data_IF_185998536680
#
_entry.id   IF_185998536680
#
_cell.length_a   1.000
_cell.length_b   1.000
_cell.length_c   1.000
_cell.angle_alpha   90.00
_cell.angle_beta   90.00
_cell.angle_gamma   90.00
#
_symmetry.space_group_name_H-M   'P 1'
#
loop_
_entity.id
_entity.type
_entity.pdbx_description
1 polymer ?
#
# COMPACT_ATOMS: atom_id res chain seq x y z
N UNK A 1 -69.26 18.71 32.83
CA UNK A 1 -68.06 18.79 32.07
C UNK A 1 -66.70 18.76 33.30
N UNK A 2 -66.10 17.51 32.70
CA UNK A 2 -64.84 16.84 31.95
C UNK A 2 -63.47 17.54 32.59
N UNK A 3 -62.76 17.03 32.83
CA UNK A 3 -61.06 17.35 32.78
C UNK A 3 -60.35 17.38 34.23
N UNK A 4 -59.72 16.32 34.82
CA UNK A 4 -58.85 15.42 34.34
C UNK A 4 -57.44 16.36 33.67
N UNK A 5 -56.60 16.41 34.33
CA UNK A 5 -55.11 15.37 34.75
C UNK A 5 -54.45 16.17 35.21
N UNK A 6 -53.51 15.96 36.61
CA UNK A 6 -52.62 14.62 36.33
C UNK A 6 -51.87 14.96 37.91
N UNK A 7 -51.75 14.03 38.47
CA UNK A 7 -50.62 13.54 39.37
C UNK A 7 -49.11 13.49 39.09
N UNK A 8 -48.58 14.26 39.24
CA UNK A 8 -46.72 14.39 40.00
C UNK A 8 -46.73 13.12 40.73
N UNK A 9 -46.20 12.34 40.44
CA UNK A 9 -45.69 11.49 41.15
C UNK A 9 -44.08 11.47 40.98
N UNK A 10 -43.61 12.62 41.96
CA UNK A 10 -41.52 12.57 42.01
C UNK A 10 -40.89 11.24 42.62
N UNK A 11 -40.94 10.25 41.77
CA UNK A 11 -39.84 8.58 41.97
C UNK A 11 -38.59 9.41 42.36
N UNK A 12 -37.94 9.10 43.58
CA UNK A 12 -36.87 9.54 43.71
C UNK A 12 -36.39 8.14 43.53
N UNK A 13 -35.96 7.91 42.20
CA UNK A 13 -34.49 7.05 41.74
C UNK A 13 -33.32 7.24 42.79
N UNK A 14 -33.13 6.60 43.98
CA UNK A 14 -31.86 6.63 44.34
C UNK A 14 -30.87 5.27 43.50
N UNK A 15 -30.29 6.49 42.51
CA UNK A 15 -29.25 5.57 41.74
C UNK A 15 -28.41 6.12 41.88
N UNK A 16 -27.26 4.81 42.82
CA UNK A 16 -25.82 5.23 43.36
C UNK A 16 -24.94 5.91 42.13
N UNK A 17 -24.68 6.68 41.66
CA UNK A 17 -23.25 7.18 41.05
C UNK A 17 -22.60 6.54 41.05
N UNK A 18 -22.32 5.04 40.42
CA UNK A 18 -20.93 4.52 40.46
C UNK A 18 -20.52 5.74 39.23
N UNK A 19 -19.38 6.45 40.39
CA UNK A 19 -17.76 7.06 39.25
C UNK A 19 -16.95 5.95 38.88
N UNK A 20 -17.03 5.12 37.64
CA UNK A 20 -16.63 4.36 36.83
C UNK A 20 -15.38 5.71 36.27
N UNK A 21 -14.29 5.17 37.37
CA UNK A 21 -13.18 5.97 36.46
C UNK A 21 -13.32 6.00 34.96
N UNK A 22 -13.97 6.66 34.15
CA UNK A 22 -13.76 7.21 32.81
C UNK A 22 -11.90 7.42 32.13
N UNK A 23 -11.15 6.52 32.41
CA UNK A 23 -10.13 6.80 32.03
C UNK A 23 -10.42 7.51 30.57
N UNK A 24 -9.24 9.10 30.50
CA UNK A 24 -9.53 9.31 29.33
C UNK A 24 -9.70 8.40 28.16
N UNK A 25 -10.42 8.16 26.87
CA UNK A 25 -10.05 7.36 25.85
C UNK A 25 -8.87 8.24 25.32
N UNK A 26 -8.13 6.91 25.66
CA UNK A 26 -6.55 7.64 25.38
C UNK A 26 -6.62 7.78 23.61
N UNK A 27 -6.30 8.85 23.21
CA UNK A 27 -5.74 8.95 21.56
C UNK A 27 -4.86 8.57 21.61
N UNK A 28 -4.86 7.31 21.10
CA UNK A 28 -3.82 6.16 20.63
C UNK A 28 -3.19 6.68 19.52
N UNK A 29 -1.95 7.00 19.94
CA UNK A 29 -1.28 7.78 18.97
C UNK A 29 -0.51 6.14 17.86
N UNK A 30 -2.00 6.85 16.37
CA UNK A 30 -1.40 5.17 15.74
C UNK A 30 -0.19 5.96 15.05
N UNK A 31 0.75 5.16 15.17
CA UNK A 31 2.14 5.63 14.99
C UNK A 31 2.47 5.12 13.25
N UNK A 32 1.93 4.22 12.32
CA UNK A 32 1.96 3.82 11.45
C UNK A 32 0.42 3.85 10.30
N UNK A 33 1.35 4.41 8.87
CA UNK A 33 -0.19 4.64 7.96
C UNK A 33 -0.13 3.02 7.35
N UNK A 34 -1.05 3.53 6.30
CA UNK A 34 -1.51 2.45 4.93
C UNK A 34 -1.80 3.35 4.03
N UNK A 35 -1.26 1.93 2.63
CA UNK A 35 -1.23 3.01 1.34
C UNK A 35 -2.47 2.02 0.58
N UNK A 36 -3.25 2.28 -0.36
CA UNK A 36 -4.14 2.14 -1.25
C UNK A 36 -4.39 2.74 -2.25
N UNK A 37 -4.15 1.60 -3.45
CA UNK A 37 -4.47 2.43 -4.78
C UNK A 37 -5.47 1.64 -5.87
N UNK A 38 -5.77 2.40 -6.66
CA UNK A 38 -6.22 1.50 -8.00
C UNK A 38 -6.74 2.45 -8.57
N UNK A 39 -6.36 1.84 -10.57
CA UNK A 39 -6.38 2.47 -11.71
C UNK A 39 -5.93 1.78 -12.82
N UNK A 40 -5.11 2.37 -13.44
CA UNK A 40 -4.94 2.13 -14.88
C UNK A 40 -3.80 3.10 -15.81
N UNK A 41 -2.94 2.44 -16.12
CA UNK A 41 -2.46 3.30 -17.16
C UNK A 41 -1.55 2.84 -18.54
N UNK A 42 -1.40 4.08 -19.34
CA UNK A 42 -0.77 3.20 -20.62
C UNK A 42 0.60 2.78 -20.51
N UNK A 43 1.08 1.51 -20.79
CA UNK A 43 2.97 1.20 -20.34
C UNK A 43 3.31 2.24 -21.43
N UNK A 44 4.39 3.32 -21.30
CA UNK A 44 4.85 3.66 -21.81
C UNK A 44 6.79 3.10 -22.38
N UNK A 45 6.89 3.58 -23.33
CA UNK A 45 8.48 3.10 -23.35
C UNK A 45 9.45 3.70 -22.88
N UNK A 46 10.62 3.09 -22.25
CA UNK A 46 11.48 3.39 -21.37
C UNK A 46 10.88 3.06 -20.09
N UNK A 47 9.89 2.91 -19.65
CA UNK A 47 9.02 2.12 -18.72
C UNK A 47 8.69 1.23 -18.30
N UNK A 48 9.90 0.60 -18.76
CA UNK A 48 9.19 -1.28 -19.26
C UNK A 48 10.58 -1.76 -19.38
N UNK A 49 11.16 -2.71 -18.56
CA UNK A 49 12.76 -3.85 -18.55
C UNK A 49 11.73 -4.75 -18.71
N UNK A 50 12.04 -4.69 -20.71
CA UNK A 50 11.79 -5.93 -21.04
C UNK A 50 13.08 -7.22 -21.65
N UNK A 51 13.12 -8.42 -21.01
CA UNK A 51 14.44 -9.11 -21.80
C UNK A 51 15.57 -9.40 -21.01
N UNK A 52 15.69 -9.83 -19.77
CA UNK A 52 17.00 -10.63 -19.39
C UNK A 52 17.00 -11.96 -20.10
N UNK A 53 16.35 -12.22 -21.23
CA UNK A 53 16.82 -13.36 -21.21
C UNK A 53 16.36 -14.75 -20.78
N UNK A 54 15.02 -14.42 -20.38
CA UNK A 54 14.46 -15.28 -19.46
C UNK A 54 12.57 -15.27 -19.76
N UNK A 55 12.45 -16.73 -20.67
CA UNK A 55 11.59 -16.00 -21.21
C UNK A 55 9.71 -16.84 -20.90
N UNK A 56 9.60 -16.04 -18.88
CA UNK A 56 8.92 -16.34 -18.48
C UNK A 56 7.17 -15.37 -18.73
N UNK A 57 7.86 -14.35 -19.60
CA UNK A 57 7.23 -13.13 -19.33
C UNK A 57 7.13 -12.49 -21.09
N UNK A 58 7.26 -13.60 -21.54
CA UNK A 58 7.40 -12.70 -23.52
C UNK A 58 6.23 -12.10 -23.85
N UNK A 59 6.57 -11.00 -24.88
CA UNK A 59 5.13 -10.24 -24.91
C UNK A 59 4.30 -9.72 -23.89
N UNK A 60 4.99 -9.31 -23.00
CA UNK A 60 4.56 -8.42 -22.09
C UNK A 60 5.18 -7.27 -21.63
N UNK A 61 4.40 -6.36 -20.92
CA UNK A 61 5.20 -4.60 -20.62
C UNK A 61 5.55 -4.07 -22.25
N UNK A 62 4.39 -4.29 -23.06
CA UNK A 62 4.50 -3.54 -24.44
C UNK A 62 3.96 -2.46 -24.72
N UNK A 63 4.69 -1.18 -25.02
CA UNK A 63 4.34 0.07 -24.88
C UNK A 63 3.00 0.44 -25.73
N UNK A 64 2.22 1.15 -25.05
CA UNK A 64 1.24 1.27 -26.01
C UNK A 64 -0.17 0.56 -25.29
N UNK A 65 0.27 -0.53 -24.31
CA UNK A 65 -0.97 -1.68 -23.91
C UNK A 65 -1.20 -0.85 -22.47
N UNK A 66 -2.26 -1.35 -22.46
CA UNK A 66 -3.07 -0.64 -20.76
C UNK A 66 -2.48 -1.60 -19.81
N UNK A 67 -2.10 -1.17 -18.63
CA UNK A 67 -2.31 -2.14 -17.67
C UNK A 67 -3.48 -1.27 -16.29
N UNK A 68 -3.87 -2.26 -15.91
CA UNK A 68 -4.75 -2.04 -14.77
C UNK A 68 -4.22 -2.84 -13.25
N UNK A 69 -4.30 -1.87 -12.24
CA UNK A 69 -3.89 -2.36 -10.72
C UNK A 69 -4.86 -1.92 -9.78
N UNK A 70 -4.87 -2.71 -8.36
CA UNK A 70 -5.33 -2.49 -7.40
C UNK A 70 -4.73 -3.00 -6.11
N UNK A 71 -4.37 -2.30 -5.18
CA UNK A 71 -3.03 -3.05 -4.06
C UNK A 71 -3.78 -1.71 -3.16
N UNK A 72 -3.02 -2.58 -1.86
CA UNK A 72 -2.87 -1.84 -0.82
C UNK A 72 -2.18 -2.74 -0.24
N UNK A 73 -1.70 -2.05 0.93
CA UNK A 73 -0.48 -2.25 2.03
C UNK A 73 0.00 -1.72 3.23
N UNK A 74 0.36 -2.54 4.52
CA UNK A 74 0.61 -1.57 5.24
C UNK A 74 0.95 -2.26 6.61
N UNK A 75 0.80 -1.99 7.51
CA UNK A 75 0.85 -3.01 9.02
C UNK A 75 -0.10 -3.38 9.54
N UNK A 76 -0.28 -4.66 10.60
CA UNK A 76 -2.06 -4.28 10.90
C UNK A 76 -1.34 -5.57 12.32
N UNK A 77 -2.33 -5.25 13.39
CA UNK A 77 -1.78 -6.06 14.41
C UNK A 77 -0.72 -7.15 14.52
N UNK A 78 0.75 -5.90 14.49
CA UNK A 78 2.31 -6.36 14.57
C UNK A 78 2.32 -7.32 13.37
N UNK A 79 1.84 -7.52 12.19
CA UNK A 79 2.36 -8.15 11.26
C UNK A 79 1.76 -7.31 9.75
N UNK A 80 2.61 -7.88 8.55
CA UNK A 80 2.28 -6.77 7.38
C UNK A 80 0.94 -7.66 6.79
N UNK A 81 0.14 -6.28 5.91
CA UNK A 81 -1.02 -6.52 5.64
C UNK A 81 -1.36 -5.94 4.38
N UNK A 82 -1.72 -6.53 3.39
CA UNK A 82 -2.67 -6.07 2.18
C UNK A 82 -2.61 -6.91 0.84
N UNK A 83 -3.32 -6.83 0.30
CA UNK A 83 -3.75 -7.55 -0.97
C UNK A 83 -3.52 -6.83 -2.40
N UNK A 84 -3.45 -7.11 -3.48
CA UNK A 84 -3.45 -6.86 -4.81
C UNK A 84 -3.71 -7.93 -6.43
N UNK A 85 -3.70 -7.08 -7.13
CA UNK A 85 -4.10 -7.44 -8.10
C UNK A 85 -3.52 -6.56 -9.41
N UNK A 86 -2.55 -6.69 -10.53
CA UNK A 86 -1.94 -5.96 -11.43
C UNK A 86 -2.10 -6.91 -12.63
N UNK A 87 -2.57 -6.27 -13.60
CA UNK A 87 -3.45 -7.01 -14.76
C UNK A 87 -2.75 -5.89 -16.04
N UNK A 88 -1.37 -6.39 -16.76
CA UNK A 88 -1.08 -6.12 -18.42
C UNK A 88 -2.30 -6.82 -19.18
N UNK A 89 -2.52 -6.11 -19.89
CA UNK A 89 -3.09 -6.32 -21.47
C UNK A 89 -2.58 -6.57 -22.48
N UNK A 90 -1.67 -6.23 -22.61
CA UNK A 90 -0.29 -6.43 -23.63
C UNK A 90 -0.07 -8.31 -23.82
N UNK A 91 -0.17 -9.00 -22.94
CA UNK A 91 0.32 -10.40 -22.94
C UNK A 91 -1.01 -10.95 -21.78
N UNK A 92 -2.20 -10.13 -21.52
CA UNK A 92 -3.18 -10.53 -20.32
C UNK A 92 -2.21 -11.65 -19.57
N UNK A 93 -1.20 -10.97 -18.38
CA UNK A 93 -0.63 -11.50 -17.15
C UNK A 93 -1.22 -10.61 -16.19
N UNK A 94 -1.86 -11.55 -15.45
CA UNK A 94 -2.22 -11.67 -14.26
C UNK A 94 -1.48 -11.39 -13.26
N UNK A 95 -1.66 -10.64 -12.34
CA UNK A 95 -0.61 -10.71 -10.96
C UNK A 95 -1.26 -11.38 -9.89
N UNK A 96 -1.54 -12.40 -8.56
CA UNK A 96 -2.21 -11.83 -7.92
C UNK A 96 -1.55 -11.83 -6.72
N UNK A 97 -1.65 -10.86 -5.69
CA UNK A 97 -0.72 -11.15 -4.31
C UNK A 97 -0.79 -12.46 -3.41
N UNK A 98 -0.40 -12.99 -2.70
CA UNK A 98 -0.32 -13.67 -1.91
C UNK A 98 -0.08 -13.80 -0.23
N UNK A 99 0.75 -13.03 -0.80
CA UNK A 99 1.45 -12.76 0.85
C UNK A 99 2.16 -11.03 1.14
N UNK A 100 2.27 -10.49 1.45
CA UNK A 100 2.69 -9.43 2.41
C UNK A 100 3.94 -9.54 3.01
N UNK A 101 4.94 -9.45 2.93
CA UNK A 101 6.24 -9.67 3.54
C UNK A 101 6.84 -8.21 4.30
N UNK A 102 6.40 -7.14 3.61
CA UNK A 102 7.16 -6.21 3.58
C UNK A 102 6.28 -4.32 3.55
N UNK A 103 6.78 -3.78 3.97
CA UNK A 103 6.03 -2.50 4.01
C UNK A 103 6.97 -1.34 4.45
N UNK A 104 7.52 -0.43 3.43
CA UNK A 104 8.52 0.63 3.48
C UNK A 104 7.80 2.15 3.02
N UNK A 105 8.78 2.98 3.81
CA UNK A 105 8.22 4.53 3.07
C UNK A 105 9.66 4.70 2.82
N UNK A 106 9.49 5.52 1.51
CA UNK A 106 10.31 5.98 0.65
C UNK A 106 10.41 7.49 0.60
N UNK A 107 11.30 8.23 1.50
CA UNK A 107 11.53 9.75 1.61
C UNK A 107 12.56 9.98 -0.24
N UNK A 108 12.75 11.47 -0.55
CA UNK A 108 13.50 12.07 -1.48
C UNK A 108 14.74 11.76 -1.07
N UNK A 109 15.44 11.33 0.56
CA UNK A 109 17.01 10.63 0.08
C UNK A 109 17.18 9.07 0.45
N UNK A 110 16.01 8.58 0.14
CA UNK A 110 16.16 6.50 -0.26
C UNK A 110 15.14 6.50 0.86
N UNK A 111 14.83 5.20 1.52
CA UNK A 111 14.21 4.98 2.83
C UNK A 111 13.76 5.49 3.64
N UNK A 112 13.08 6.16 4.31
CA UNK A 112 13.54 6.46 5.96
C UNK A 112 13.05 5.76 6.63
N UNK A 113 13.89 4.58 7.21
CA UNK A 113 13.01 3.70 8.53
C UNK A 113 13.11 4.92 9.48
N UNK A 114 12.01 5.57 10.58
CA UNK A 114 12.14 5.75 11.60
C UNK A 114 13.04 4.79 12.62
N UNK A 115 13.74 5.01 13.71
CA UNK A 115 14.54 4.07 14.33
C UNK A 115 13.58 2.77 15.02
N UNK A 116 12.58 2.83 15.06
CA UNK A 116 10.82 1.77 15.17
C UNK A 116 10.64 1.25 14.52
N UNK A 117 11.15 1.26 12.91
CA UNK A 117 10.97 0.25 11.57
C UNK A 117 9.51 0.77 10.90
N UNK A 118 9.12 2.14 10.90
CA UNK A 118 7.55 2.42 11.31
C UNK A 118 7.84 3.84 10.08
N UNK A 119 6.45 3.61 9.22
CA UNK A 119 5.90 4.47 8.43
C UNK A 119 5.38 5.88 9.23
N UNK A 120 6.05 6.88 9.45
CA UNK A 120 5.33 7.78 10.38
C UNK A 120 3.70 7.99 9.74
N UNK A 121 2.64 7.97 10.31
CA UNK A 121 1.30 8.22 10.10
C UNK A 121 1.44 9.82 10.18
N UNK A 122 1.30 10.61 9.35
CA UNK A 122 0.91 12.33 9.92
C UNK A 122 -0.48 12.45 10.24
N UNK A 123 -0.28 14.15 11.36
CA UNK A 123 -1.32 14.10 11.63
C UNK A 123 -2.67 15.21 10.61
N UNK A 124 -2.19 15.50 9.46
CA UNK A 124 -3.00 15.71 8.26
C UNK A 124 -4.21 14.87 7.91
N UNK A 125 -5.57 15.19 7.48
CA UNK A 125 -6.15 14.31 6.74
C UNK A 125 -5.94 14.35 5.45
N UNK A 126 -4.89 14.55 4.73
CA UNK A 126 -4.47 14.36 3.69
C UNK A 126 -2.81 14.08 3.64
N UNK A 127 -2.93 12.69 3.73
CA UNK A 127 -0.55 12.55 4.05
C UNK A 127 -0.61 12.37 2.38
N UNK A 128 0.43 12.80 2.53
CA UNK A 128 0.91 12.33 0.94
C UNK A 128 2.20 11.51 0.86
N UNK A 129 2.71 11.50 -0.21
CA UNK A 129 4.25 10.11 -0.01
C UNK A 129 4.52 8.84 -0.93
N UNK A 130 5.76 8.48 -0.69
CA UNK A 130 5.27 7.12 -1.36
C UNK A 130 5.62 6.05 -0.65
N UNK A 131 4.89 4.61 -0.84
CA UNK A 131 5.43 3.66 -0.38
C UNK A 131 5.56 2.45 -1.15
N UNK A 132 6.20 1.67 -0.59
CA UNK A 132 6.99 0.19 -1.17
C UNK A 132 5.94 -0.84 -0.49
N UNK A 133 5.53 -1.84 -1.17
CA UNK A 133 4.79 -2.79 -0.79
C UNK A 133 5.15 -4.26 -1.49
N UNK A 134 5.85 -5.43 -0.31
CA UNK A 134 7.11 -6.19 -1.01
C UNK A 134 6.49 -7.60 -0.52
N UNK A 135 6.18 -8.67 -1.58
CA UNK A 135 5.95 -9.85 -1.17
C UNK A 135 6.12 -10.68 -2.54
N UNK A 136 5.07 -12.20 -1.93
CA UNK A 136 4.92 -13.10 -2.99
C UNK A 136 3.04 -12.85 -3.63
N UNK A 137 3.63 -13.47 -5.07
CA UNK A 137 2.34 -13.32 -5.63
C UNK A 137 2.13 -14.66 -6.62
N UNK A 138 0.72 -15.02 -6.67
CA UNK A 138 0.97 -16.11 -8.14
C UNK A 138 0.72 -15.08 -9.32
N UNK A 139 0.54 -15.89 -10.74
CA UNK A 139 0.38 -15.19 -11.82
C UNK A 139 -0.76 -16.58 -12.50
N UNK A 140 -1.23 -15.72 -13.28
CA UNK A 140 -1.88 -16.31 -14.56
C UNK A 140 -1.75 -17.57 -15.62
N UNK A 141 0.28 -17.37 -15.89
CA UNK A 141 0.88 -18.29 -16.28
C UNK A 141 1.90 -19.18 -15.70
N UNK A 142 1.20 -19.42 -14.29
CA UNK A 142 1.82 -20.65 -13.58
C UNK A 142 3.08 -20.36 -12.63
N UNK A 143 3.37 -19.49 -12.92
CA UNK A 143 4.63 -18.59 -12.05
C UNK A 143 4.29 -17.85 -10.57
N UNK A 144 4.79 -18.54 -9.41
CA UNK A 144 4.97 -17.55 -8.39
C UNK A 144 6.21 -16.77 -8.45
N UNK A 145 6.21 -15.32 -8.19
CA UNK A 145 7.15 -14.38 -8.38
C UNK A 145 7.02 -13.44 -6.72
N UNK A 146 8.22 -13.03 -6.44
CA UNK A 146 8.51 -12.26 -5.98
C UNK A 146 7.94 -10.68 -6.28
N UNK A 147 7.58 -9.57 -5.34
CA UNK A 147 6.88 -8.66 -6.38
C UNK A 147 7.25 -7.31 -5.34
N UNK A 148 7.83 -6.25 -6.31
CA UNK A 148 7.99 -4.86 -5.37
C UNK A 148 6.98 -4.22 -6.45
N UNK A 149 5.82 -3.23 -4.86
CA UNK A 149 5.17 -2.38 -5.62
C UNK A 149 5.56 -1.09 -4.95
N UNK A 150 5.91 0.38 -5.80
CA UNK A 150 5.83 1.50 -5.25
C UNK A 150 4.75 2.17 -5.75
N UNK A 151 3.94 2.92 -4.95
CA UNK A 151 2.79 3.61 -5.24
C UNK A 151 3.05 5.06 -4.35
N UNK A 152 3.21 5.71 -4.99
CA UNK A 152 3.24 7.68 -4.77
C UNK A 152 1.97 8.08 -4.55
N UNK A 153 1.25 8.83 -3.44
CA UNK A 153 0.40 9.52 -3.65
C UNK A 153 0.68 10.83 -3.33
N UNK A 154 0.19 11.78 -4.18
CA UNK A 154 0.75 13.50 -4.99
C UNK A 154 -0.68 14.27 -4.77
N UNK A 155 -1.52 13.73 -4.11
CA UNK A 155 -2.54 14.94 -3.59
C UNK A 155 -3.06 15.69 -2.31
N UNK A 156 -3.10 16.79 -2.52
CA UNK A 156 -3.91 17.34 -3.13
C UNK A 156 -4.31 18.25 -4.06
N UNK A 157 -3.62 18.56 -5.23
CA UNK A 157 -3.44 19.20 -6.30
C UNK A 157 -4.01 19.08 -7.20
N UNK A 158 -4.93 19.87 -8.08
CA UNK A 158 -6.00 19.16 -9.40
C UNK A 158 -5.01 18.55 -10.23
N UNK A 159 -3.85 17.77 -10.51
CA UNK A 159 -3.51 17.16 -11.26
C UNK A 159 -3.24 15.83 -10.50
N UNK A 160 -3.87 15.00 -11.02
CA UNK A 160 -3.56 13.83 -10.07
C UNK A 160 -2.62 12.95 -11.01
N UNK A 161 -1.09 12.99 -10.06
CA UNK A 161 0.09 12.59 -10.40
C UNK A 161 0.41 11.56 -9.68
N UNK A 162 -0.51 10.76 -9.29
CA UNK A 162 0.10 9.34 -8.77
C UNK A 162 0.47 8.38 -9.41
N UNK A 163 1.39 7.67 -9.00
CA UNK A 163 2.57 7.20 -9.70
C UNK A 163 2.15 5.59 -9.07
N UNK A 164 1.86 4.64 -9.67
CA UNK A 164 1.67 3.16 -9.57
C UNK A 164 3.14 2.57 -10.45
N UNK A 165 3.89 1.68 -9.99
CA UNK A 165 5.26 0.92 -10.72
C UNK A 165 5.20 -0.62 -9.73
N UNK A 166 5.50 -1.89 -10.71
CA UNK A 166 5.31 -3.02 -10.69
C UNK A 166 6.98 -3.36 -11.09
N UNK A 167 7.38 -4.00 -10.01
CA UNK A 167 8.34 -5.07 -10.86
C UNK A 167 8.42 -6.49 -9.86
N UNK A 168 8.60 -7.43 -10.90
CA UNK A 168 8.63 -8.81 -10.67
C UNK A 168 9.58 -9.70 -10.56
N UNK A 169 10.45 -10.50 -9.49
CA UNK A 169 11.43 -11.02 -9.27
C UNK A 169 11.04 -12.60 -9.73
N UNK A 170 12.02 -13.29 -9.87
CA UNK A 170 12.01 -14.92 -9.39
C UNK A 170 12.13 -14.88 -7.68
N UNK A 171 11.46 -15.12 -7.41
CA UNK A 171 11.37 -15.90 -5.81
C UNK A 171 12.18 -16.18 -5.46
N UNK A 172 13.23 -16.55 -5.56
CA UNK A 172 14.92 -17.43 -5.50
C UNK A 172 15.76 -17.15 -5.57
N UNK A 173 16.18 -16.31 -6.45
CA UNK A 173 17.22 -16.10 -7.61
C UNK A 173 17.48 -13.81 -7.49
N UNK A 174 16.25 -13.93 -6.92
CA UNK A 174 15.42 -12.04 -6.85
C UNK A 174 15.82 -11.67 -8.28
N UNK A 175 16.60 -12.10 -9.58
CA UNK A 175 16.38 -11.45 -10.80
C UNK A 175 15.22 -11.18 -11.34
N UNK A 176 15.04 -9.74 -11.96
CA UNK A 176 14.01 -9.25 -12.77
C UNK A 176 13.21 -9.99 -13.75
N UNK A 177 12.33 -10.46 -13.48
CA UNK A 177 11.54 -11.13 -14.76
C UNK A 177 10.59 -9.51 -15.57
N UNK A 178 9.80 -8.83 -14.73
CA UNK A 178 9.09 -8.02 -15.46
C UNK A 178 9.30 -6.06 -14.23
N UNK A 179 9.25 -5.65 -15.21
CA UNK A 179 8.69 -4.44 -14.88
C UNK A 179 7.93 -3.13 -15.55
N UNK A 180 7.42 -2.62 -14.61
CA UNK A 180 7.01 -1.48 -15.11
C UNK A 180 5.85 -0.43 -14.52
N UNK A 181 5.24 0.54 -14.99
CA UNK A 181 5.36 1.80 -14.24
C UNK A 181 4.31 3.01 -14.85
N UNK A 182 3.37 3.12 -13.86
CA UNK A 182 2.76 4.71 -14.84
C UNK A 182 2.81 5.88 -14.09
N UNK A 183 2.99 6.77 -14.89
CA UNK A 183 3.98 8.10 -14.44
C UNK A 183 3.35 9.29 -14.90
N UNK A 184 2.14 9.86 -15.05
CA UNK A 184 1.10 9.50 -13.78
C UNK A 184 0.45 8.39 -14.30
N UNK A 185 -0.36 7.68 -13.48
CA UNK A 185 -1.24 6.83 -13.85
C UNK A 185 -2.41 7.29 -14.53
N UNK A 186 -3.31 7.06 -15.66
CA UNK A 186 -3.67 7.88 -16.61
C UNK A 186 -5.29 7.91 -15.75
N UNK A 187 -5.71 6.94 -14.82
CA UNK A 187 -7.26 7.16 -13.94
C UNK A 187 -7.00 5.83 -13.10
N UNK A 188 -7.78 6.64 -12.31
CA UNK A 188 -7.74 5.91 -10.64
C UNK A 188 -7.03 6.94 -9.75
N UNK A 189 -6.78 6.56 -8.76
CA UNK A 189 -6.57 7.12 -7.12
C UNK A 189 -5.50 6.01 -6.54
N UNK A 190 -4.33 6.89 -5.64
CA UNK A 190 -3.71 5.91 -5.08
C UNK A 190 -3.74 7.57 -3.39
N UNK A 191 -3.95 6.58 -2.65
CA UNK A 191 -4.19 7.06 -0.88
C UNK A 191 -3.62 6.97 -0.13
N UNK A 192 -2.69 7.33 0.60
CA UNK A 192 -1.94 7.18 1.82
C UNK A 192 -3.29 7.78 2.88
N UNK A 193 -3.25 6.41 3.83
CA UNK A 193 -3.93 6.68 5.18
C UNK A 193 -3.47 6.64 6.42
N UNK A 194 -4.32 7.59 6.75
CA UNK A 194 -3.32 8.06 8.08
C UNK A 194 -4.08 6.78 9.62
N UNK A 195 -2.82 6.43 9.89
CA UNK A 195 -2.73 5.47 11.27
C UNK A 195 -4.09 5.67 11.90
N UNK A 196 -4.21 3.65 12.28
CA UNK A 196 -5.20 3.76 13.36
C UNK A 196 -4.69 2.53 14.33
N UNK A 197 -5.11 2.72 15.36
CA UNK A 197 -4.59 1.70 16.64
C UNK A 197 -4.44 0.29 16.42
N UNK A 198 -5.36 -0.15 15.44
CA UNK A 198 -4.65 -1.24 14.70
C UNK A 198 -3.42 -1.41 13.67
N UNK A 199 -2.77 -0.12 13.30
CA UNK A 199 -1.96 -0.36 12.64
C UNK A 199 -0.58 -0.53 13.19
N UNK A 200 -0.27 -0.98 14.06
CA UNK A 200 1.08 -1.95 14.43
C UNK A 200 1.68 -2.23 14.01
N UNK A 201 3.24 -2.25 13.65
CA UNK A 201 4.35 -2.60 12.85
C UNK A 201 4.73 -3.65 13.49
N UNK A 202 5.34 -4.88 13.20
CA UNK A 202 5.94 -6.60 13.79
C UNK A 202 7.19 -5.96 14.64
N UNK A 203 7.16 -5.98 15.79
CA UNK A 203 7.92 -6.26 16.55
C UNK A 203 9.89 -6.40 16.26
N UNK A 204 9.86 -6.59 14.91
CA UNK A 204 11.44 -6.44 14.16
C UNK A 204 11.50 -5.22 13.24
N UNK A 205 9.88 -4.73 12.92
CA UNK A 205 10.35 -3.82 11.94
C UNK A 205 10.05 -4.38 10.53
N UNK A 206 10.13 -3.29 9.83
CA UNK A 206 10.79 -4.01 8.02
C UNK A 206 11.63 -5.68 8.12
N UNK A 207 10.98 -6.29 7.51
CA UNK A 207 11.69 -7.98 6.97
C UNK A 207 12.96 -7.58 5.41
N UNK A 208 13.61 -6.34 5.51
CA UNK A 208 14.16 -6.13 5.00
C UNK A 208 14.18 -6.68 3.25
N UNK A 209 13.03 -7.33 2.90
CA UNK A 209 12.49 -7.99 1.66
C UNK A 209 12.42 -6.51 0.95
N UNK A 210 11.66 -5.69 0.77
CA UNK A 210 11.98 -4.51 -0.43
C UNK A 210 12.97 -4.13 -0.51
N UNK A 211 14.53 -4.10 0.70
CA UNK A 211 15.96 -3.64 0.39
C UNK A 211 16.60 -5.03 -0.39
N UNK A 212 16.15 -6.20 -0.16
CA UNK A 212 16.67 -7.04 -1.34
C UNK A 212 16.05 -7.42 -2.30
N UNK A 213 14.68 -7.07 -2.82
CA UNK A 213 14.41 -6.80 -4.12
C UNK A 213 15.11 -5.24 -4.89
N UNK A 214 15.25 -4.42 -3.62
CA UNK A 214 15.26 -3.27 -5.08
C UNK A 214 16.91 -3.09 -5.35
N UNK A 215 18.04 -3.94 -4.29
CA UNK A 215 18.94 -4.01 -4.88
C UNK A 215 19.21 -5.05 -5.84
N UNK A 216 18.56 -6.07 -5.98
CA UNK A 216 18.36 -6.93 -7.07
C UNK A 216 17.89 -6.31 -8.32
N UNK A 217 17.18 -5.39 -8.08
CA UNK A 217 16.96 -4.72 -9.81
C UNK A 217 17.60 -3.85 -9.95
N UNK A 218 17.93 -2.77 -8.93
CA UNK A 218 19.20 -1.72 -9.03
C UNK A 218 20.37 -2.14 -9.58
N UNK A 219 21.21 -3.22 -9.34
CA UNK A 219 22.30 -3.82 -9.86
C UNK A 219 22.36 -4.47 -11.14
N UNK A 220 20.87 -3.95 -12.00
CA UNK A 220 20.67 -4.48 -13.37
C UNK A 220 20.21 -3.11 -14.24
N UNK A 221 20.23 -1.93 -13.01
CA UNK A 221 20.01 -0.99 -13.55
C UNK A 221 18.38 -0.42 -13.79
N UNK A 222 17.58 -1.38 -13.49
CA UNK A 222 16.43 -0.97 -13.38
C UNK A 222 15.52 -0.71 -11.96
N UNK A 223 14.64 0.39 -11.73
CA UNK A 223 14.07 0.92 -10.87
C UNK A 223 13.16 1.57 -11.35
N UNK A 224 12.30 2.27 -10.28
CA UNK A 224 11.01 3.21 -10.71
C UNK A 224 11.59 4.45 -10.56
N UNK A 225 10.85 5.65 -11.73
CA UNK A 225 11.27 6.52 -11.92
C UNK A 225 10.90 7.41 -11.29
N UNK A 226 9.94 7.43 -10.14
CA UNK A 226 8.74 8.15 -9.09
C UNK A 226 9.50 9.65 -9.03
N UNK A 227 10.98 10.18 -9.50
CA UNK A 227 11.07 11.33 -9.47
C UNK A 227 10.65 12.20 -10.26
#
# INVERSE_FOLDING_TARGET
>A
MKNIIGKLAISLLIGGLVLVPVAPAGAWIATNDFITGGGWYIIQSGHTAFDVGVTFFTGCGIPGSRANFGWHGGVKNQQFWGNGNYLDHGCGLHVHNTQVVDYVCISTNGITWTATGTCPSSTSHQDTGTREVCGYASTNKGTSVAYRVRMNDTEPEAAKQDKFGIILHNPTTFEVLYATEGIPISGGNIELHRGNPSNTAPSGGSSGFCDTLRAASQARGIDFHFE
#
